data_IF_105996650186
#
_entry.id   IF_105996650186
#
_cell.length_a   1.000
_cell.length_b   1.000
_cell.length_c   1.000
_cell.angle_alpha   90.00
_cell.angle_beta   90.00
_cell.angle_gamma   90.00
#
_symmetry.space_group_name_H-M   'P 1'
#
loop_
_entity.id
_entity.type
_entity.pdbx_description
1 polymer ?
#
# COMPACT_ATOMS: atom_id res chain seq x y z
N UNK A 1 23.35 -4.56 7.53
CA UNK A 1 22.02 -5.41 6.34
C UNK A 1 21.16 -4.92 5.95
N UNK A 2 20.54 -5.13 4.93
CA UNK A 2 18.90 -4.70 4.81
C UNK A 2 18.40 -5.47 5.06
N UNK A 3 16.95 -5.13 5.82
CA UNK A 3 15.84 -6.53 5.99
C UNK A 3 14.95 -6.13 4.63
N UNK A 4 14.22 -7.78 4.84
CA UNK A 4 12.61 -6.94 4.03
C UNK A 4 11.53 -6.83 4.83
N UNK A 5 11.38 -5.30 4.07
CA UNK A 5 10.74 -4.75 4.72
C UNK A 5 9.00 -5.60 4.33
N UNK A 6 8.86 -5.52 3.44
CA UNK A 6 7.42 -5.55 2.42
C UNK A 6 7.98 -7.44 1.51
N UNK A 7 7.05 -8.06 2.40
CA UNK A 7 7.24 -9.16 1.34
C UNK A 7 5.67 -9.84 0.60
N UNK A 8 5.61 -9.61 -0.63
CA UNK A 8 4.64 -9.91 -1.43
C UNK A 8 4.59 -11.79 -2.01
N UNK A 9 3.76 -12.44 -1.72
CA UNK A 9 3.84 -14.12 -1.83
C UNK A 9 2.52 -14.03 -3.39
N UNK A 10 3.04 -14.50 -3.82
CA UNK A 10 1.75 -15.17 -5.27
C UNK A 10 0.30 -14.23 -4.99
N UNK A 11 0.58 -13.15 -5.19
CA UNK A 11 -0.61 -11.87 -5.21
C UNK A 11 -1.01 -12.05 -6.70
N UNK A 12 -2.48 -12.83 -6.57
CA UNK A 12 -3.87 -12.43 -7.45
C UNK A 12 -4.77 -12.17 -7.20
N UNK A 13 -4.95 -11.11 -8.44
CA UNK A 13 -6.16 -10.36 -8.51
C UNK A 13 -7.31 -10.70 -9.20
N UNK A 14 -8.37 -11.00 -8.99
CA UNK A 14 -9.23 -11.23 -10.23
C UNK A 14 -10.45 -9.97 -10.44
N UNK A 15 -10.77 -9.65 -11.46
CA UNK A 15 -12.54 -8.85 -11.85
C UNK A 15 -12.96 -9.63 -12.42
N UNK A 16 -13.87 -10.63 -11.91
CA UNK A 16 -14.86 -11.28 -12.53
C UNK A 16 -14.11 -12.22 -13.89
N UNK A 17 -14.26 -11.71 -15.02
CA UNK A 17 -13.18 -13.00 -16.04
C UNK A 17 -11.73 -12.58 -16.07
N UNK A 18 -11.47 -11.23 -15.72
CA UNK A 18 -10.48 -10.50 -16.06
C UNK A 18 -9.50 -10.63 -14.94
N UNK A 19 -7.64 -11.45 -15.17
CA UNK A 19 -7.07 -11.29 -13.97
C UNK A 19 -6.21 -10.06 -14.61
N UNK A 20 -6.67 -9.43 -13.12
CA UNK A 20 -5.14 -8.13 -13.30
C UNK A 20 -4.30 -8.07 -13.01
N UNK A 21 -3.56 -9.13 -12.06
CA UNK A 21 -2.47 -9.45 -11.30
C UNK A 21 -2.34 -11.10 -11.07
N UNK A 22 -1.42 -11.95 -11.53
CA UNK A 22 -1.68 -13.16 -11.79
C UNK A 22 -0.23 -13.50 -10.98
N UNK A 23 -0.33 -14.03 -10.21
CA UNK A 23 0.69 -15.14 -9.32
C UNK A 23 2.13 -14.14 -9.26
N UNK A 24 2.19 -12.63 -9.14
CA UNK A 24 3.14 -11.83 -8.21
C UNK A 24 3.95 -12.15 -7.09
N UNK A 25 5.23 -12.51 -7.06
CA UNK A 25 5.65 -12.54 -5.65
C UNK A 25 7.01 -11.33 -6.22
N UNK A 26 7.06 -10.80 -4.93
CA UNK A 26 8.42 -9.55 -4.70
C UNK A 26 8.48 -9.56 -3.66
N UNK A 27 9.55 -8.69 -3.16
CA UNK A 27 10.12 -8.21 -1.94
C UNK A 27 10.51 -6.93 -1.96
N UNK A 28 10.59 -6.14 -0.93
CA UNK A 28 11.47 -4.70 -0.93
C UNK A 28 11.92 -3.91 0.55
N UNK A 29 13.10 -3.78 0.42
CA UNK A 29 13.59 -3.83 1.95
C UNK A 29 13.44 -2.14 2.36
N UNK A 30 14.10 -2.73 3.58
CA UNK A 30 14.11 -1.53 4.59
C UNK A 30 15.26 -0.47 4.25
N UNK A 31 14.47 0.75 3.97
CA UNK A 31 15.88 1.76 3.83
C UNK A 31 15.97 1.86 2.63
N UNK A 32 15.09 1.11 1.29
CA UNK A 32 15.45 1.19 -0.15
C UNK A 32 14.00 1.58 -0.68
N UNK A 33 14.56 2.64 -2.02
CA UNK A 33 12.86 2.71 -2.70
C UNK A 33 12.82 1.48 -4.30
N UNK A 34 12.39 0.96 -3.91
CA UNK A 34 11.31 -0.17 -5.12
C UNK A 34 10.75 0.13 -5.66
N UNK A 35 10.49 -0.19 -6.86
CA UNK A 35 10.25 0.59 -8.34
C UNK A 35 9.08 -0.62 -8.77
N UNK A 36 7.70 -0.10 -9.08
CA UNK A 36 7.16 -1.08 -10.03
C UNK A 36 6.96 -0.55 -11.39
N UNK A 37 7.74 -1.00 -12.41
CA UNK A 37 7.60 -0.60 -13.75
C UNK A 37 7.01 -1.81 -14.71
N UNK A 38 6.19 -1.26 -15.63
CA UNK A 38 5.44 -1.53 -16.87
C UNK A 38 4.39 -1.07 -17.59
N UNK A 39 4.02 -1.15 -19.00
CA UNK A 39 3.28 -0.70 -19.69
C UNK A 39 2.12 -0.46 -18.60
N UNK A 40 0.69 0.65 -19.17
CA UNK A 40 0.02 0.93 -18.80
C UNK A 40 -1.07 -0.05 -19.19
N UNK A 41 -1.52 -0.68 -17.92
CA UNK A 41 -2.49 -2.11 -17.99
C UNK A 41 -2.08 -3.42 -17.34
N UNK A 42 -1.21 -3.25 -17.16
CA UNK A 42 0.17 -4.44 -16.65
C UNK A 42 0.07 -4.74 -15.03
N UNK A 43 -1.59 -3.61 -14.51
CA UNK A 43 -1.60 -3.79 -13.12
C UNK A 43 -1.14 -3.10 -12.16
N UNK A 44 -0.20 -2.36 -12.56
CA UNK A 44 0.49 -1.21 -11.22
C UNK A 44 -0.65 -0.58 -10.69
N UNK A 45 -1.45 -0.20 -10.83
CA UNK A 45 -2.22 0.29 -9.61
C UNK A 45 -2.88 -0.12 -8.89
N UNK A 46 -3.20 -1.58 -9.74
CA UNK A 46 -3.52 -2.71 -8.80
C UNK A 46 -3.12 -3.54 -7.92
N UNK A 47 -1.97 -3.63 -7.71
CA UNK A 47 -0.87 -3.69 -7.28
C UNK A 47 -0.72 -2.89 -6.10
N UNK A 48 -1.08 -2.01 -6.15
CA UNK A 48 -0.77 -0.23 -5.12
C UNK A 48 -2.08 -0.57 -4.49
N UNK A 49 -3.18 -0.57 -4.90
CA UNK A 49 -4.59 -1.10 -4.43
C UNK A 49 -4.86 -1.68 -3.37
N UNK A 50 -3.75 -3.42 -3.74
CA UNK A 50 -4.16 -4.70 -2.57
C UNK A 50 -3.06 -4.30 -1.60
N UNK A 51 -1.60 -3.02 -2.03
CA UNK A 51 -1.02 -2.88 -0.54
C UNK A 51 -2.03 -1.71 0.40
N UNK A 52 -2.16 -0.84 -0.08
CA UNK A 52 -2.99 0.31 0.58
C UNK A 52 -4.45 -0.31 1.14
N UNK A 53 -5.03 -1.60 0.89
CA UNK A 53 -6.06 -2.06 1.34
C UNK A 53 -7.45 -1.83 0.52
N UNK A 54 -7.25 -0.99 -0.81
CA UNK A 54 -8.25 -0.53 -1.46
C UNK A 54 -9.20 -1.50 -2.35
N UNK A 55 -8.30 -2.98 -2.61
CA UNK A 55 -9.34 -4.14 -2.91
C UNK A 55 -8.73 -5.42 -2.33
N UNK A 56 -9.13 -6.40 -1.64
CA UNK A 56 -8.70 -7.41 -0.73
C UNK A 56 -8.05 -8.60 -1.67
N UNK A 57 -6.97 -9.13 -2.12
CA UNK A 57 -6.85 -9.90 -2.92
C UNK A 57 -7.33 -11.29 -3.50
N UNK A 58 -7.07 -11.67 -4.39
CA UNK A 58 -8.41 -12.88 -4.42
C UNK A 58 -6.91 -13.83 -4.21
N UNK A 59 -6.51 -14.09 -4.15
CA UNK A 59 -5.16 -15.19 -3.36
C UNK A 59 -3.59 -14.47 -3.50
N UNK A 60 -3.17 -15.15 -1.97
CA UNK A 60 -1.61 -14.75 -2.22
C UNK A 60 -1.73 -13.99 -1.01
N UNK A 61 -0.17 -13.78 -0.64
CA UNK A 61 -0.51 -13.01 1.24
C UNK A 61 0.56 -11.90 1.17
N UNK A 62 0.14 -10.61 1.78
CA UNK A 62 0.97 -9.30 1.66
C UNK A 62 1.76 -9.74 3.42
N UNK A 63 2.90 -9.35 3.34
CA UNK A 63 3.15 -8.89 5.19
C UNK A 63 3.91 -8.27 5.19
N UNK A 64 3.92 -7.05 5.78
CA UNK A 64 4.80 -6.20 6.39
C UNK A 64 5.58 -6.70 7.68
N UNK A 65 7.09 -6.45 7.84
CA UNK A 65 7.46 -6.45 8.79
C UNK A 65 8.18 -5.27 9.67
N UNK A 66 8.06 -5.22 10.54
CA UNK A 66 8.37 -3.64 11.09
C UNK A 66 8.95 -4.50 12.87
N UNK A 67 9.63 -3.84 13.21
CA UNK A 67 10.19 -3.65 14.80
C UNK A 67 9.97 -4.95 15.30
N UNK A 68 10.49 -6.20 14.68
CA UNK A 68 10.41 -7.90 15.42
C UNK A 68 8.72 -8.28 15.09
N UNK A 69 8.45 -7.44 14.30
CA UNK A 69 6.95 -8.03 14.07
C UNK A 69 6.47 -8.14 12.30
N UNK A 70 6.00 -9.31 12.36
CA UNK A 70 4.89 -9.57 10.86
C UNK A 70 3.66 -8.93 10.91
N UNK A 71 3.30 -8.20 10.06
CA UNK A 71 2.21 -7.81 10.10
C UNK A 71 1.38 -8.12 8.66
N UNK A 72 0.67 -9.37 8.86
CA UNK A 72 0.01 -9.21 7.35
C UNK A 72 -1.23 -8.73 7.19
N UNK A 73 -1.10 -7.78 5.74
CA UNK A 73 -1.93 -7.22 5.45
C UNK A 73 -3.43 -6.98 5.17
N UNK A 74 -3.24 -8.56 4.31
CA UNK A 74 -4.47 -9.09 4.32
C UNK A 74 -5.62 -8.98 4.94
N UNK A 75 -5.26 -8.85 6.83
CA UNK A 75 -6.12 -8.99 7.30
C UNK A 75 -6.62 -7.40 8.18
N UNK A 76 -6.54 -6.56 7.44
CA UNK A 76 -6.66 -5.37 7.15
C UNK A 76 -7.46 -4.30 6.38
N UNK A 77 -8.80 -3.71 6.58
CA UNK A 77 -9.43 -3.11 5.66
C UNK A 77 -8.62 -2.02 5.10
N UNK A 78 -8.80 -0.97 4.43
CA UNK A 78 -8.43 0.22 3.88
C UNK A 78 -7.76 1.32 4.78
N UNK A 79 -8.58 1.59 5.40
CA UNK A 79 -8.07 2.81 6.47
C UNK A 79 -7.16 2.08 7.62
N UNK A 80 -7.45 1.07 7.96
CA UNK A 80 -6.35 -0.11 8.87
C UNK A 80 -5.50 -0.10 8.23
N UNK A 81 -4.96 0.06 7.48
CA UNK A 81 -3.19 -0.32 6.87
C UNK A 81 -2.73 1.02 7.28
N UNK A 82 -3.59 2.37 6.62
CA UNK A 82 -2.89 3.58 6.81
C UNK A 82 -2.48 3.40 8.59
N UNK A 83 -3.57 3.36 9.24
CA UNK A 83 -3.45 3.56 10.53
C UNK A 83 -3.24 2.50 11.85
N UNK A 84 -2.79 1.38 11.28
CA UNK A 84 -2.34 0.41 11.83
C UNK A 84 -0.72 0.08 11.92
N UNK A 85 -0.83 -0.42 9.79
CA UNK A 85 0.67 -1.03 9.20
C UNK A 85 1.17 0.31 9.24
N UNK A 86 0.92 1.41 9.80
CA UNK A 86 1.52 2.41 9.17
C UNK A 86 2.12 2.46 7.34
N UNK A 87 1.04 2.47 6.86
CA UNK A 87 1.82 2.26 5.20
C UNK A 87 0.82 3.67 4.98
N UNK A 88 1.32 4.53 4.11
CA UNK A 88 1.02 5.80 3.10
C UNK A 88 0.86 5.80 2.18
N UNK A 89 0.41 6.01 1.50
CA UNK A 89 0.05 6.43 -0.23
C UNK A 89 -0.45 7.64 -0.91
N UNK A 90 0.71 8.38 -1.75
CA UNK A 90 0.43 9.43 -2.48
C UNK A 90 -0.51 9.13 -3.21
N UNK A 91 -1.53 9.72 -3.53
CA UNK A 91 -2.72 9.65 -4.73
C UNK A 91 -2.17 10.52 -6.34
N UNK A 92 -2.49 9.97 -7.43
CA UNK A 92 -2.27 10.47 -8.46
C UNK A 92 -2.66 11.82 -8.92
N UNK A 93 -4.11 12.06 -8.15
CA UNK A 93 -4.86 12.93 -8.18
C UNK A 93 -4.49 13.97 -6.92
N UNK A 94 -3.92 14.81 -6.86
CA UNK A 94 -3.13 15.59 -5.46
C UNK A 94 -4.62 16.45 -5.06
N UNK A 95 -5.02 16.54 -3.76
CA UNK A 95 -6.17 17.59 -3.83
C UNK A 95 -5.69 18.11 -2.41
N UNK A 96 -5.55 19.64 -2.80
CA UNK A 96 -5.69 20.50 -1.62
C UNK A 96 -7.01 20.78 -1.07
N UNK A 97 -6.99 21.17 0.16
CA UNK A 97 -8.39 22.04 0.40
C UNK A 97 -8.21 23.35 0.08
N UNK A 98 -8.58 24.23 -1.11
CA UNK A 98 -8.30 26.03 -1.23
C UNK A 98 -8.64 26.27 -0.19
N UNK A 99 -9.76 26.35 0.51
CA UNK A 99 -10.09 27.48 1.49
C UNK A 99 -9.23 27.30 3.39
N UNK A 100 -8.02 26.24 3.19
CA UNK A 100 -7.15 26.15 3.60
C UNK A 100 -5.77 26.73 4.21
N UNK A 101 -5.46 27.36 4.93
CA UNK A 101 -3.56 27.43 4.70
C UNK A 101 -3.24 26.20 4.82
N UNK A 102 -1.80 26.44 4.11
CA UNK A 102 -0.78 25.42 4.06
C UNK A 102 -0.37 24.41 5.39
N UNK A 103 -0.40 25.27 6.30
CA UNK A 103 0.01 24.82 8.06
C UNK A 103 -1.62 23.69 7.96
N UNK A 104 -2.69 24.08 7.44
CA UNK A 104 -4.18 23.70 8.10
C UNK A 104 -3.89 22.36 6.95
N UNK A 105 -3.49 22.04 5.57
CA UNK A 105 -3.50 21.19 4.81
C UNK A 105 -2.28 20.08 5.16
N UNK A 106 -1.37 20.78 5.83
CA UNK A 106 -0.06 19.92 6.21
C UNK A 106 -0.72 18.95 7.77
N UNK A 107 -1.85 19.74 8.39
CA UNK A 107 -2.39 18.93 10.16
C UNK A 107 -3.17 17.83 9.19
N UNK A 108 -3.81 18.08 8.13
CA UNK A 108 -5.00 17.40 7.89
C UNK A 108 -3.99 16.06 7.22
N UNK A 109 -3.11 16.08 6.84
CA UNK A 109 -2.21 14.51 6.53
C UNK A 109 -1.85 14.00 7.17
N UNK A 110 -1.56 14.80 8.44
CA UNK A 110 -0.96 14.17 9.73
C UNK A 110 -1.57 13.32 10.85
N UNK A 111 -3.07 13.72 10.02
CA UNK A 111 -4.41 13.25 11.32
C UNK A 111 -3.97 11.94 11.61
N UNK A 112 -3.38 11.28 11.23
CA UNK A 112 -3.44 9.42 12.33
C UNK A 112 -2.03 9.62 13.27
N UNK A 113 -1.26 10.53 13.32
CA UNK A 113 -0.15 11.02 14.18
C UNK A 113 -0.66 11.80 15.09
N UNK A 114 -1.62 12.08 14.86
CA UNK A 114 -1.97 14.14 15.90
C UNK A 114 -2.97 13.49 16.91
N UNK A 115 -4.19 12.67 15.96
CA UNK A 115 -5.33 12.30 16.85
C UNK A 115 -5.09 10.42 17.38
N UNK A 116 -4.92 10.64 18.45
CA UNK A 116 -4.36 9.66 19.53
C UNK A 116 -5.77 9.05 20.13
#
# INVERSE_FOLDING_TARGET
MSKTLLNVENLTMKFGGLTAIDDLSFSANNNEITSIIGPNGAGKTTVFNCLTGFYKPTEGQMFLNREDKTVNLNKFSDYKIAHKAKVARTFQNIRLFPVMSVLENLLVAQHNELMV
#
